data_IF_542781413785
#
_entry.id   IF_542781413785
#
_cell.length_a   1.000
_cell.length_b   1.000
_cell.length_c   1.000
_cell.angle_alpha   90.00
_cell.angle_beta   90.00
_cell.angle_gamma   90.00
#
_symmetry.space_group_name_H-M   'P 1'
#
loop_
_entity.id
_entity.type
_entity.pdbx_description
1 polymer ?
#
# COMPACT_ATOMS: atom_id res chain seq x y z
N UNK A 1 -7.68 13.04 -8.74
CA UNK A 1 -6.37 12.39 -9.26
C UNK A 1 -5.92 13.86 -9.38
N UNK A 2 -4.61 14.15 -8.69
CA UNK A 2 -4.03 15.47 -9.26
C UNK A 2 -2.39 14.57 -10.21
N UNK A 3 -2.43 14.86 -11.36
CA UNK A 3 -1.66 14.17 -11.81
C UNK A 3 0.29 15.39 -11.74
N UNK A 4 1.07 14.74 -11.10
CA UNK A 4 1.94 15.27 -10.81
C UNK A 4 2.95 15.05 -11.95
N UNK A 5 3.33 16.12 -12.23
CA UNK A 5 3.91 17.04 -13.70
C UNK A 5 5.49 16.54 -13.43
N UNK A 6 6.02 14.97 -13.39
CA UNK A 6 7.42 15.03 -13.52
C UNK A 6 7.68 16.38 -14.99
N UNK A 7 8.45 17.09 -14.36
CA UNK A 7 8.99 17.72 -15.27
C UNK A 7 10.73 17.55 -16.43
N UNK A 8 10.43 16.91 -17.15
CA UNK A 8 11.46 16.29 -17.82
C UNK A 8 12.82 17.59 -18.12
N UNK A 9 13.63 17.12 -17.38
CA UNK A 9 14.88 18.09 -17.72
C UNK A 9 14.85 18.20 -18.73
N UNK A 10 15.48 19.25 -19.78
CA UNK A 10 16.36 19.31 -21.14
C UNK A 10 17.86 18.36 -21.35
N UNK A 11 17.82 17.24 -22.41
CA UNK A 11 18.45 17.01 -22.70
C UNK A 11 20.29 17.47 -22.52
N UNK A 12 20.94 17.41 -21.64
CA UNK A 12 21.74 18.17 -21.02
C UNK A 12 22.96 17.50 -21.90
N UNK A 13 23.77 17.60 -23.49
CA UNK A 13 24.73 17.56 -24.05
C UNK A 13 26.03 17.75 -23.77
N UNK A 14 26.19 17.15 -22.43
CA UNK A 14 27.66 17.13 -21.92
C UNK A 14 27.27 15.92 -21.02
N UNK A 15 28.97 15.03 -20.98
CA UNK A 15 29.26 13.39 -20.55
C UNK A 15 28.93 13.83 -19.25
N UNK A 16 27.76 14.13 -18.18
CA UNK A 16 27.90 13.89 -16.89
C UNK A 16 26.82 12.93 -16.19
N UNK A 17 27.26 12.46 -15.38
CA UNK A 17 26.74 11.43 -14.63
C UNK A 17 25.06 12.11 -14.71
N UNK A 18 23.99 11.22 -15.32
CA UNK A 18 22.62 11.37 -14.16
C UNK A 18 22.70 11.57 -12.95
N UNK A 19 22.00 12.84 -12.04
CA UNK A 19 21.94 12.88 -10.75
C UNK A 19 21.56 11.67 -10.19
N UNK A 20 21.81 11.16 -8.86
CA UNK A 20 21.26 9.96 -7.90
C UNK A 20 20.04 10.47 -7.95
N UNK A 21 18.86 9.73 -7.80
CA UNK A 21 17.71 10.25 -7.67
C UNK A 21 17.78 9.73 -5.93
N UNK A 22 16.57 10.77 -4.83
CA UNK A 22 16.80 11.26 -3.75
C UNK A 22 16.22 10.39 -3.04
N UNK A 23 14.91 9.78 -3.35
CA UNK A 23 14.00 8.61 -2.41
C UNK A 23 13.57 7.92 -4.16
N UNK A 24 12.81 6.84 -3.58
CA UNK A 24 11.77 6.15 -4.13
C UNK A 24 10.86 5.73 -3.65
N UNK A 25 9.60 6.31 -4.45
CA UNK A 25 8.32 6.03 -4.08
C UNK A 25 7.70 4.96 -5.36
N UNK A 26 7.26 3.58 -5.54
CA UNK A 26 7.10 2.68 -6.49
C UNK A 26 5.89 2.24 -6.22
N UNK A 27 4.86 2.15 -7.11
CA UNK A 27 3.62 1.81 -6.95
C UNK A 27 3.44 0.74 -8.68
N UNK A 28 4.45 0.80 -8.92
CA UNK A 28 4.33 0.05 -10.04
C UNK A 28 3.07 -0.03 -11.63
N UNK A 29 2.46 1.09 -11.13
CA UNK A 29 1.30 2.12 -12.31
C UNK A 29 2.16 2.51 -13.29
N UNK A 30 3.29 2.51 -13.51
CA UNK A 30 4.24 3.09 -14.69
C UNK A 30 4.99 1.81 -15.15
N UNK A 31 4.57 0.56 -14.55
CA UNK A 31 5.20 -0.76 -15.34
C UNK A 31 6.85 -0.69 -14.17
N UNK A 32 7.59 -1.65 -15.04
CA UNK A 32 8.77 -2.46 -13.90
C UNK A 32 10.13 -1.23 -14.79
N UNK A 33 9.65 -0.34 -15.36
CA UNK A 33 10.44 0.39 -16.55
C UNK A 33 11.91 1.41 -15.71
N UNK A 34 11.50 1.83 -14.82
CA UNK A 34 12.26 2.08 -13.66
C UNK A 34 13.36 1.23 -12.69
N UNK A 35 13.45 -0.32 -13.06
CA UNK A 35 14.16 -1.40 -12.31
C UNK A 35 14.55 -2.32 -13.67
N UNK A 36 16.19 -2.34 -12.68
CA UNK A 36 16.77 -2.97 -12.96
C UNK A 36 16.31 -4.74 -13.15
N UNK A 37 15.70 -5.33 -13.91
CA UNK A 37 15.79 -6.54 -14.33
C UNK A 37 16.81 -7.92 -15.08
N UNK A 38 17.65 -8.47 -13.50
CA UNK A 38 18.31 -9.50 -13.80
C UNK A 38 18.33 -11.00 -13.70
N UNK A 39 18.83 -11.42 -14.74
CA UNK A 39 18.36 -12.98 -14.63
C UNK A 39 19.11 -13.96 -14.73
N UNK A 40 19.78 -13.74 -15.38
CA UNK A 40 21.16 -14.71 -15.71
C UNK A 40 20.82 -15.64 -16.74
N UNK A 41 20.76 -17.12 -16.41
CA UNK A 41 20.54 -17.78 -17.56
C UNK A 41 18.99 -19.12 -16.83
N UNK A 42 18.70 -17.47 -16.11
CA UNK A 42 17.10 -17.84 -15.20
C UNK A 42 16.42 -18.20 -16.30
N UNK A 43 15.32 -19.25 -16.10
CA UNK A 43 13.89 -19.14 -17.71
C UNK A 43 12.84 -18.39 -17.28
N UNK A 44 12.80 -18.03 -15.77
CA UNK A 44 11.92 -16.72 -15.13
C UNK A 44 12.20 -15.83 -14.96
N UNK A 45 11.47 -14.75 -14.75
CA UNK A 45 11.96 -13.27 -14.95
C UNK A 45 11.21 -12.65 -13.80
N UNK A 46 11.62 -11.22 -13.14
CA UNK A 46 10.35 -10.28 -12.78
C UNK A 46 9.45 -9.98 -13.77
N UNK A 47 8.36 -9.94 -13.36
CA UNK A 47 7.15 -9.67 -14.52
C UNK A 47 6.23 -8.40 -13.76
N UNK A 48 5.15 -7.76 -14.53
CA UNK A 48 4.38 -6.43 -13.83
C UNK A 48 3.13 -7.85 -13.87
N UNK A 49 2.51 -7.72 -12.72
CA UNK A 49 0.85 -8.89 -12.45
C UNK A 49 0.18 -7.31 -12.63
N UNK A 50 -1.34 -7.40 -12.85
CA UNK A 50 -2.06 -6.66 -12.98
C UNK A 50 -2.99 -7.14 -12.63
N UNK A 51 -3.78 -6.73 -11.34
CA UNK A 51 -5.16 -7.86 -10.89
C UNK A 51 -6.04 -7.31 -10.53
N UNK A 52 -6.90 -7.00 -11.31
CA UNK A 52 -8.18 -6.19 -10.60
C UNK A 52 -8.03 -4.39 -11.02
N UNK A 53 -6.56 -3.95 -11.90
CA UNK A 53 -6.04 -3.00 -11.71
C UNK A 53 -4.92 -2.36 -10.46
N UNK A 54 -4.86 -3.09 -9.88
CA UNK A 54 -3.39 -3.16 -8.96
C UNK A 54 -2.46 -4.11 -9.50
N UNK A 55 -1.16 -3.22 -9.76
CA UNK A 55 -0.48 -3.71 -10.32
C UNK A 55 0.89 -3.95 -9.35
N UNK A 56 1.70 -4.94 -9.62
CA UNK A 56 2.66 -5.40 -8.53
C UNK A 56 3.96 -5.82 -9.27
N UNK A 57 5.60 -5.91 -8.81
CA UNK A 57 5.81 -6.17 -9.56
C UNK A 57 5.59 -7.95 -8.70
N UNK A 58 5.98 -9.31 -9.54
CA UNK A 58 5.65 -10.66 -9.65
C UNK A 58 7.01 -11.68 -9.57
N UNK A 59 7.20 -12.63 -8.90
CA UNK A 59 8.44 -13.55 -9.32
C UNK A 59 8.17 -14.44 -8.44
N UNK A 60 8.26 -16.01 -9.34
CA UNK A 60 7.99 -17.26 -9.15
C UNK A 60 9.29 -18.79 -10.02
N UNK A 61 9.34 -19.52 -9.45
CA UNK A 61 10.06 -20.46 -9.91
C UNK A 61 8.87 -21.83 -10.69
N UNK A 62 7.35 -21.30 -10.17
CA UNK A 62 6.48 -22.32 -10.33
C UNK A 62 6.70 -22.17 -11.92
N UNK A 63 6.52 -23.94 -12.95
CA UNK A 63 6.96 -24.58 -14.18
C UNK A 63 7.88 -23.93 -14.77
N UNK A 64 9.04 -23.13 -13.93
CA UNK A 64 10.26 -23.39 -14.44
C UNK A 64 11.41 -24.41 -14.97
N UNK A 65 12.45 -24.53 -15.56
CA UNK A 65 13.31 -25.30 -15.79
C UNK A 65 15.07 -24.99 -14.93
N UNK A 66 15.32 -25.80 -14.25
CA UNK A 66 16.93 -25.35 -13.60
C UNK A 66 16.50 -24.71 -12.45
N UNK A 67 17.46 -24.08 -11.65
CA UNK A 67 17.73 -22.85 -10.51
C UNK A 67 17.11 -21.56 -11.28
N UNK A 68 16.39 -20.64 -10.58
CA UNK A 68 16.15 -19.41 -11.00
C UNK A 68 17.12 -18.83 -9.82
N UNK A 69 17.33 -17.39 -10.45
CA UNK A 69 18.27 -16.29 -9.56
C UNK A 69 17.72 -14.95 -10.34
N UNK A 70 17.00 -14.27 -9.33
CA UNK A 70 16.29 -13.18 -10.26
C UNK A 70 16.23 -11.89 -9.62
N UNK A 71 16.65 -10.83 -10.28
CA UNK A 71 17.19 -9.56 -9.63
C UNK A 71 16.37 -8.53 -9.51
N UNK A 72 15.61 -7.67 -9.17
CA UNK A 72 15.19 -6.34 -9.28
C UNK A 72 15.29 -5.95 -8.42
N UNK A 73 16.15 -4.50 -9.03
CA UNK A 73 17.18 -3.92 -8.75
C UNK A 73 16.66 -1.94 -9.10
N UNK A 74 16.77 -1.28 -7.84
CA UNK A 74 16.34 0.15 -8.17
C UNK A 74 17.65 0.85 -9.06
N UNK A 75 17.38 2.11 -9.27
CA UNK A 75 17.66 3.43 -9.43
C UNK A 75 18.77 3.36 -8.73
N UNK A 76 19.86 3.91 -9.04
CA UNK A 76 20.59 4.93 -8.05
C UNK A 76 19.76 5.55 -7.06
N UNK A 77 20.03 5.74 -5.48
CA UNK A 77 19.30 6.55 -4.74
C UNK A 77 20.70 6.81 -4.02
N UNK A 78 20.51 8.26 -3.65
CA UNK A 78 21.12 9.47 -2.90
C UNK A 78 20.79 9.69 -1.67
N UNK A 79 21.11 9.08 -0.32
CA UNK A 79 20.56 9.36 0.62
C UNK A 79 21.15 10.13 1.92
N UNK A 80 22.02 10.77 1.21
CA UNK A 80 23.16 12.16 1.57
C UNK A 80 22.24 13.33 2.45
N UNK A 81 21.34 13.48 1.67
CA UNK A 81 20.45 15.06 2.19
C UNK A 81 19.34 14.13 2.93
N UNK A 82 18.69 12.79 3.50
CA UNK A 82 17.58 12.04 4.27
C UNK A 82 18.35 12.45 5.76
N UNK A 83 17.27 12.82 6.10
CA UNK A 83 17.08 12.84 7.71
C UNK A 83 17.68 11.47 8.98
N UNK A 84 16.14 11.15 8.57
CA UNK A 84 16.06 9.48 8.50
C UNK A 84 15.72 8.65 7.37
N UNK A 85 16.60 8.23 7.07
CA UNK A 85 16.74 7.25 5.63
C UNK A 85 15.69 5.85 6.09
N UNK A 86 14.85 5.69 5.68
CA UNK A 86 14.14 4.36 5.46
C UNK A 86 13.48 3.15 4.32
N UNK A 87 13.72 2.13 4.49
CA UNK A 87 13.25 1.17 3.18
C UNK A 87 12.13 0.84 3.89
N UNK A 88 10.67 0.81 2.85
CA UNK A 88 9.67 -0.13 3.54
C UNK A 88 9.45 -0.84 2.25
N UNK A 89 8.17 -1.52 1.96
CA UNK A 89 7.40 -2.19 0.71
C UNK A 89 6.57 -3.05 1.25
N UNK A 90 4.73 -3.33 0.53
CA UNK A 90 3.96 -3.92 1.16
C UNK A 90 4.28 -5.56 -0.06
N UNK A 91 4.16 -6.66 0.46
CA UNK A 91 4.99 -7.50 0.05
C UNK A 91 3.57 -8.98 0.17
N UNK A 92 2.96 -9.63 -1.15
CA UNK A 92 1.79 -10.42 -1.33
C UNK A 92 2.90 -12.25 -1.35
N UNK A 93 2.41 -12.81 -0.95
CA UNK A 93 2.83 -14.42 -0.73
C UNK A 93 2.07 -15.16 -1.36
N UNK A 94 2.65 -16.05 -2.13
CA UNK A 94 0.88 -17.30 -2.61
C UNK A 94 2.22 -18.59 -2.87
N UNK A 95 1.03 -19.67 -2.46
CA UNK A 95 2.05 -20.79 -2.62
C UNK A 95 3.12 -21.12 -1.94
N UNK A 96 3.09 -20.79 -0.88
CA UNK A 96 4.78 -20.66 -0.20
C UNK A 96 5.09 -22.17 0.54
N UNK A 97 6.48 -22.47 -0.34
CA UNK A 97 7.28 -23.52 -0.22
C UNK A 97 8.47 -23.68 0.29
N UNK A 98 9.19 -21.94 0.47
CA UNK A 98 10.35 -21.99 0.81
C UNK A 98 10.95 -20.23 0.85
N UNK A 99 11.71 -19.71 1.91
CA UNK A 99 11.82 -18.44 2.11
C UNK A 99 12.93 -18.21 0.80
N UNK A 100 12.14 -17.84 -0.47
CA UNK A 100 12.93 -17.64 -1.69
C UNK A 100 13.59 -16.00 -1.88
N UNK A 101 12.84 -14.80 -1.09
CA UNK A 101 12.86 -13.60 -1.59
C UNK A 101 14.23 -13.18 -0.56
N UNK A 102 15.18 -12.57 -0.79
CA UNK A 102 15.82 -11.46 -0.05
C UNK A 102 16.06 -9.97 -0.31
N UNK A 103 16.02 -9.03 -0.05
CA UNK A 103 15.92 -7.53 0.47
C UNK A 103 17.53 -7.44 0.29
N UNK A 104 18.10 -6.51 -0.51
CA UNK A 104 20.11 -6.49 -0.49
C UNK A 104 19.89 -5.04 -0.77
N UNK A 105 21.15 -4.19 -0.43
CA UNK A 105 21.63 -3.01 0.00
C UNK A 105 22.93 -2.66 -0.42
N UNK A 106 23.39 -2.12 -1.65
CA UNK A 106 24.84 -1.89 -2.69
C UNK A 106 25.05 -0.53 -2.55
N UNK A 107 26.21 -0.06 -1.67
CA UNK A 107 27.20 1.38 -1.98
C UNK A 107 27.88 0.64 -3.56
N UNK A 108 28.08 -0.10 -4.14
CA UNK A 108 29.39 -0.35 -5.15
C UNK A 108 28.50 -1.34 -6.29
N UNK A 109 27.73 -0.91 -5.97
CA UNK A 109 26.82 -1.79 -7.79
C UNK A 109 27.16 -0.61 -9.19
N UNK A 110 27.78 -0.98 -9.91
CA UNK A 110 28.64 -1.11 -11.04
C UNK A 110 27.21 -0.59 -12.10
N UNK A 111 25.49 -0.96 -11.66
CA UNK A 111 24.91 -0.69 -12.60
C UNK A 111 24.28 -1.64 -13.89
N UNK A 112 25.52 -2.32 -13.98
CA UNK A 112 25.45 -3.69 -14.98
C UNK A 112 25.54 -5.07 -14.47
N UNK A 113 26.43 -5.47 -13.70
CA UNK A 113 26.82 -6.74 -13.09
C UNK A 113 26.60 -7.11 -11.64
N UNK A 114 25.47 -7.69 -10.98
CA UNK A 114 25.21 -7.49 -9.38
C UNK A 114 25.98 -8.56 -9.06
N UNK A 115 26.42 -9.67 -9.53
CA UNK A 115 27.36 -10.26 -9.03
C UNK A 115 28.90 -9.77 -8.98
N UNK A 116 29.07 -8.99 -9.23
CA UNK A 116 30.82 -8.14 -9.22
C UNK A 116 30.22 -7.15 -8.20
N UNK A 117 28.98 -6.95 -7.34
CA UNK A 117 29.56 -5.71 -6.33
C UNK A 117 29.07 -6.61 -4.72
N UNK A 118 29.29 -5.85 -3.96
CA UNK A 118 29.06 -5.71 -2.17
C UNK A 118 27.60 -5.58 -2.24
N UNK A 119 27.08 -7.09 -1.84
CA UNK A 119 25.59 -6.87 -1.22
C UNK A 119 25.61 -7.19 0.14
N UNK A 120 24.60 -6.37 0.81
CA UNK A 120 24.66 -6.72 2.60
C UNK A 120 23.16 -6.92 2.43
N UNK A 121 22.67 -8.20 2.84
CA UNK A 121 21.80 -8.61 3.16
C UNK A 121 20.83 -8.07 4.41
N UNK A 122 19.40 -7.89 4.29
CA UNK A 122 18.70 -6.39 4.97
C UNK A 122 17.70 -7.07 5.55
N UNK A 123 17.23 -8.80 4.59
CA UNK A 123 16.08 -9.71 4.51
C UNK A 123 15.93 -9.69 6.31
N UNK A 124 16.53 -9.72 6.98
CA UNK A 124 15.72 -9.81 8.57
C UNK A 124 15.47 -8.44 9.12
N UNK A 125 14.91 -7.50 8.53
CA UNK A 125 14.44 -6.67 9.23
C UNK A 125 13.09 -6.33 8.88
N UNK A 126 12.63 -7.78 7.78
CA UNK A 126 11.52 -7.79 7.27
C UNK A 126 11.08 -8.89 7.60
N UNK A 127 9.42 -8.76 7.95
CA UNK A 127 8.87 -9.98 8.05
C UNK A 127 7.92 -10.77 7.00
N UNK A 128 8.31 -11.81 6.41
CA UNK A 128 8.06 -12.99 5.46
C UNK A 128 6.89 -13.94 5.85
N UNK A 129 5.91 -13.66 5.83
CA UNK A 129 4.79 -14.81 6.52
C UNK A 129 3.80 -15.35 5.31
N UNK A 130 4.35 -16.34 5.38
CA UNK A 130 3.75 -17.45 4.01
C UNK A 130 2.44 -18.08 4.67
N UNK A 131 1.75 -17.72 5.69
CA UNK A 131 0.82 -18.00 6.42
C UNK A 131 -0.29 -17.08 6.29
N UNK A 132 -0.01 -15.92 5.55
CA UNK A 132 -0.57 -15.06 5.07
C UNK A 132 -1.66 -15.09 3.36
N UNK A 133 -1.14 -16.23 2.96
CA UNK A 133 -1.12 -16.49 1.34
C UNK A 133 -2.29 -15.96 0.50
N UNK A 134 -1.94 -15.07 0.15
CA UNK A 134 -2.44 -14.61 -1.07
C UNK A 134 -3.10 -12.89 -0.39
N UNK A 135 -2.62 -12.68 0.21
CA UNK A 135 -2.97 -11.29 1.57
C UNK A 135 -1.93 -10.15 1.39
N UNK A 136 -2.19 -9.08 1.28
CA UNK A 136 -1.30 -7.97 1.19
C UNK A 136 -0.99 -7.55 2.62
N UNK A 137 0.77 -7.43 2.62
CA UNK A 137 0.87 -6.73 4.05
C UNK A 137 2.19 -5.63 4.23
N UNK A 138 2.41 -4.56 4.79
CA UNK A 138 3.90 -4.22 4.88
C UNK A 138 4.70 -5.13 5.52
N UNK A 139 5.83 -5.43 4.88
CA UNK A 139 6.81 -6.20 5.20
C UNK A 139 7.60 -5.75 6.67
N UNK A 140 7.29 -4.67 6.85
CA UNK A 140 8.14 -3.41 8.21
C UNK A 140 8.77 -2.33 7.18
N UNK A 141 9.42 -1.93 8.43
CA UNK A 141 10.58 -0.97 8.04
C UNK A 141 11.86 -1.38 8.34
N UNK A 142 12.61 -0.49 7.50
CA UNK A 142 14.62 -1.18 7.84
C UNK A 142 15.07 0.56 8.00
N UNK A 143 15.48 0.59 8.89
CA UNK A 143 16.38 2.20 9.56
C UNK A 143 17.58 1.43 8.29
N UNK A 144 17.97 2.63 7.64
CA UNK A 144 18.66 3.25 6.28
C UNK A 144 19.73 3.77 6.98
N UNK A 145 19.68 4.66 8.28
CA UNK A 145 20.88 5.26 8.76
C UNK A 145 22.25 4.97 8.56
N UNK A 146 22.64 3.74 8.47
CA UNK A 146 23.88 3.62 8.31
C UNK A 146 24.39 3.88 7.13
N UNK A 147 23.74 4.23 6.20
CA UNK A 147 24.03 4.41 4.64
C UNK A 147 24.09 6.01 4.22
N UNK A 148 23.31 6.63 5.32
CA UNK A 148 22.84 8.35 4.94
C UNK A 148 23.90 8.99 4.56
N UNK A 149 25.42 8.38 4.55
CA UNK A 149 26.46 9.42 3.91
C UNK A 149 26.59 8.76 2.32
N UNK A 150 25.55 8.26 1.85
CA UNK A 150 25.99 7.00 0.57
C UNK A 150 25.24 7.52 -0.51
N UNK A 151 25.08 7.07 -1.35
CA UNK A 151 24.03 6.80 -2.29
C UNK A 151 24.08 5.12 -2.78
N UNK A 152 23.11 4.67 -2.86
CA UNK A 152 22.49 3.16 -2.87
C UNK A 152 21.75 2.50 -3.66
N UNK A 153 22.08 1.12 -4.14
CA UNK A 153 21.27 0.72 -4.58
C UNK A 153 20.35 -0.80 -4.10
N UNK A 154 18.84 -0.97 -4.04
CA UNK A 154 18.43 -1.82 -3.38
C UNK A 154 17.72 -2.94 -4.45
N UNK A 155 17.53 -4.02 -3.87
CA UNK A 155 17.77 -5.22 -4.72
C UNK A 155 16.48 -6.35 -4.00
N UNK A 156 15.84 -6.58 -4.32
CA UNK A 156 14.52 -7.68 -4.08
C UNK A 156 15.49 -9.00 -5.50
N UNK A 157 15.72 -9.85 -4.75
CA UNK A 157 16.42 -11.10 -5.02
C UNK A 157 15.79 -12.00 -4.96
N UNK A 158 15.27 -12.74 -5.62
CA UNK A 158 14.38 -14.66 -5.52
C UNK A 158 15.16 -15.66 -6.64
N UNK A 159 15.36 -16.44 -5.37
CA UNK A 159 16.15 -17.91 -5.57
C UNK A 159 14.93 -18.74 -5.42
N UNK A 160 15.20 -19.48 -6.27
CA UNK A 160 13.96 -20.62 -6.31
C UNK A 160 14.38 -21.92 -7.75
N UNK A 161 13.79 -22.97 -7.72
CA UNK A 161 14.11 -23.77 -8.57
C UNK A 161 12.55 -25.06 -8.34
N UNK A 162 11.89 -25.33 -9.52
CA UNK A 162 10.95 -26.27 -9.50
C UNK A 162 10.86 -27.27 -8.90
N UNK A 163 12.27 -27.99 -9.45
CA UNK A 163 12.65 -29.38 -9.12
C UNK A 163 12.82 -29.88 -7.56
N UNK A 164 13.23 -28.75 -6.99
CA UNK A 164 13.41 -29.45 -5.89
C UNK A 164 11.93 -28.39 -4.69
N UNK A 165 10.87 -28.53 -5.33
CA UNK A 165 9.91 -27.89 -4.93
C UNK A 165 9.53 -26.28 -4.07
N UNK A 166 10.83 -25.76 -4.46
CA UNK A 166 11.14 -23.91 -4.24
C UNK A 166 10.74 -23.37 -5.41
N UNK A 167 9.15 -23.56 -4.95
CA UNK A 167 8.35 -22.44 -6.12
C UNK A 167 7.28 -21.07 -5.51
N UNK A 168 7.54 -21.07 -4.56
CA UNK A 168 7.42 -19.88 -3.78
C UNK A 168 6.63 -18.55 -4.83
N UNK A 169 5.30 -17.69 -4.36
CA UNK A 169 5.64 -16.87 -5.67
C UNK A 169 5.77 -15.30 -4.42
N UNK A 170 5.99 -14.08 -4.93
CA UNK A 170 5.89 -13.28 -4.30
C UNK A 170 5.62 -12.09 -4.84
N UNK A 171 4.95 -11.08 -4.53
CA UNK A 171 4.09 -10.03 -5.30
C UNK A 171 4.86 -9.06 -4.33
N UNK A 172 5.22 -8.22 -4.71
CA UNK A 172 5.71 -6.70 -3.89
C UNK A 172 5.40 -5.47 -5.02
N UNK A 173 5.08 -4.47 -3.88
CA UNK A 173 4.51 -3.33 -4.26
C UNK A 173 5.12 -1.89 -3.31
N UNK A 174 3.88 -0.74 -3.42
CA UNK A 174 4.29 0.35 -2.37
C UNK A 174 5.64 0.68 -1.70
N UNK A 175 6.86 0.44 -2.62
CA UNK A 175 8.33 0.38 -2.41
C UNK A 175 8.82 1.86 -2.24
N UNK A 176 9.01 2.23 -0.99
CA UNK A 176 9.44 3.79 -0.39
C UNK A 176 10.70 3.18 0.08
N UNK A 177 11.87 4.38 -0.45
CA UNK A 177 12.96 4.63 0.31
C UNK A 177 13.73 6.21 0.39
N UNK A 178 13.91 6.64 1.29
CA UNK A 178 14.24 7.61 1.50
C UNK A 178 13.82 8.22 2.86
N UNK A 179 13.84 9.69 2.62
CA UNK A 179 13.69 10.43 4.12
C UNK A 179 12.13 10.25 4.44
N UNK A 180 11.72 9.74 5.58
CA UNK A 180 10.19 9.82 6.07
C UNK A 180 9.69 8.76 5.19
N UNK A 181 10.04 7.95 5.35
CA UNK A 181 8.82 6.44 4.91
C UNK A 181 8.30 6.62 5.39
N UNK A 182 6.80 6.91 5.08
CA UNK A 182 5.36 6.73 5.80
C UNK A 182 5.22 5.38 5.67
N UNK A 183 5.67 4.41 6.36
CA UNK A 183 4.90 3.53 6.89
C UNK A 183 3.44 3.46 7.25
N UNK A 184 2.37 3.15 6.30
CA UNK A 184 1.21 3.22 7.20
C UNK A 184 1.69 1.70 8.01
N UNK A 185 2.25 2.06 9.06
CA UNK A 185 2.18 0.92 10.13
C UNK A 185 0.74 0.92 10.37
N UNK A 186 0.13 0.02 10.09
CA UNK A 186 -1.76 -0.37 10.19
C UNK A 186 -2.06 0.21 11.91
N UNK A 187 -2.09 1.52 12.33
CA UNK A 187 -2.32 2.67 12.62
C UNK A 187 -3.92 3.31 11.50
N UNK A 188 -4.57 2.05 11.57
CA UNK A 188 -6.03 2.54 11.28
C UNK A 188 -6.61 3.57 12.08
N UNK A 189 -5.89 4.47 11.63
CA UNK A 189 -6.53 6.24 12.75
C UNK A 189 -8.27 5.82 12.68
N UNK A 190 -9.19 4.54 11.98
CA UNK A 190 -10.30 4.54 12.58
C UNK A 190 -10.31 3.17 11.82
N UNK A 191 -10.88 2.49 12.53
CA UNK A 191 -11.39 1.17 12.20
C UNK A 191 -12.73 0.62 12.77
N UNK A 192 -13.80 0.23 11.98
CA UNK A 192 -15.49 -0.40 12.66
C UNK A 192 -15.28 -1.52 11.52
N UNK A 193 -15.66 -2.47 12.26
CA UNK A 193 -16.44 -3.86 11.51
C UNK A 193 -17.39 -4.10 11.80
N UNK A 194 -18.23 -3.19 13.23
CA UNK A 194 -19.25 -3.65 13.77
C UNK A 194 -19.47 -5.00 14.46
N UNK A 195 -18.45 -5.35 14.86
CA UNK A 195 -18.76 -7.03 15.33
C UNK A 195 -18.94 -6.99 16.64
N UNK A 196 -18.48 -5.86 17.57
CA UNK A 196 -18.75 -5.66 18.62
C UNK A 196 -20.19 -5.21 19.25
N UNK A 197 -21.13 -5.05 17.91
CA UNK A 197 -22.47 -5.24 17.84
C UNK A 197 -23.31 -3.72 18.99
N UNK A 198 -22.34 -2.27 18.38
CA UNK A 198 -23.16 -1.85 19.15
C UNK A 198 -21.92 -0.61 18.11
N UNK A 199 -22.30 1.00 18.50
CA UNK A 199 -22.12 2.02 18.08
C UNK A 199 -21.42 2.79 18.76
N UNK A 200 -20.70 2.14 19.75
CA UNK A 200 -19.56 2.50 20.39
C UNK A 200 -18.68 3.89 19.90
N UNK A 201 -18.36 3.78 18.74
CA UNK A 201 -17.51 4.76 18.01
C UNK A 201 -17.82 5.88 17.11
N UNK A 202 -19.61 5.77 16.95
CA UNK A 202 -20.07 6.57 16.65
C UNK A 202 -21.29 7.06 17.20
N UNK A 203 -21.55 8.28 16.62
CA UNK A 203 -22.45 9.20 16.80
C UNK A 203 -24.14 8.58 16.18
N UNK A 204 -25.23 8.50 16.84
CA UNK A 204 -26.29 8.56 15.69
C UNK A 204 -27.18 10.03 15.68
N UNK A 205 -27.14 10.45 14.50
CA UNK A 205 -28.03 11.76 14.33
C UNK A 205 -29.24 11.56 13.70
N UNK A 206 -30.35 11.36 14.61
CA UNK A 206 -31.52 11.53 13.46
C UNK A 206 -31.84 13.17 13.23
N UNK A 207 -32.26 13.29 11.66
CA UNK A 207 -32.52 15.23 11.29
C UNK A 207 -33.57 14.88 11.42
N UNK A 208 -34.15 13.81 10.16
CA UNK A 208 -35.41 13.42 9.70
C UNK A 208 -36.16 12.13 10.25
N UNK A 209 -37.47 11.83 10.03
CA UNK A 209 -37.90 10.37 9.78
C UNK A 209 -38.06 9.57 11.09
N UNK A 210 -38.41 8.54 11.16
CA UNK A 210 -39.23 7.50 12.44
C UNK A 210 -37.86 7.32 13.12
N UNK A 211 -37.96 6.73 14.52
CA UNK A 211 -36.66 5.76 14.89
C UNK A 211 -36.36 4.50 14.67
N UNK A 212 -37.40 4.40 13.84
CA UNK A 212 -37.04 2.44 13.15
C UNK A 212 -36.57 2.62 12.00
N UNK A 213 -36.40 3.94 11.42
CA UNK A 213 -35.52 4.31 9.81
C UNK A 213 -34.12 4.80 10.28
N UNK A 214 -33.91 4.88 11.20
CA UNK A 214 -32.50 5.22 11.58
C UNK A 214 -31.39 4.29 11.19
N UNK A 215 -29.96 4.64 11.24
CA UNK A 215 -28.71 3.71 11.61
C UNK A 215 -28.83 2.59 12.69
N UNK A 216 -28.76 1.20 12.19
CA UNK A 216 -28.80 0.05 12.89
C UNK A 216 -28.02 -1.01 12.70
N UNK A 217 -27.26 -1.51 13.95
CA UNK A 217 -26.59 -2.65 13.49
C UNK A 217 -27.71 -3.61 12.76
N UNK A 218 -27.11 -4.31 11.77
CA UNK A 218 -27.60 -5.97 11.51
C UNK A 218 -26.90 -7.11 11.01
N UNK A 219 -27.86 -8.29 11.40
CA UNK A 219 -26.76 -9.51 11.43
C UNK A 219 -27.05 -10.18 10.21
N UNK A 220 -26.02 -10.58 9.22
CA UNK A 220 -26.73 -11.65 7.90
C UNK A 220 -25.20 -12.71 8.05
N UNK A 221 -25.63 -13.59 8.47
CA UNK A 221 -24.85 -15.03 8.60
C UNK A 221 -24.27 -14.58 9.87
N UNK A 222 -22.85 -14.26 9.49
CA UNK A 222 -22.03 -14.49 10.97
C UNK A 222 -21.48 -12.83 11.16
N UNK A 223 -21.92 -11.70 9.60
CA UNK A 223 -21.30 -10.62 9.47
C UNK A 223 -22.08 -9.57 10.17
N UNK A 224 -21.14 -9.09 10.97
CA UNK A 224 -22.50 -7.44 11.84
C UNK A 224 -22.07 -6.34 10.72
N UNK A 225 -23.10 -5.15 10.62
CA UNK A 225 -22.83 -4.30 9.69
C UNK A 225 -24.13 -2.85 10.17
N UNK A 226 -23.95 -2.42 9.55
CA UNK A 226 -24.34 -0.84 9.73
C UNK A 226 -25.81 -0.86 8.66
N UNK A 227 -26.99 -0.61 8.92
CA UNK A 227 -27.80 -0.37 7.69
C UNK A 227 -28.56 0.88 8.08
N UNK A 228 -29.35 1.50 7.35
CA UNK A 228 -29.85 2.36 6.95
C UNK A 228 -31.19 2.21 5.82
N UNK A 229 -32.26 2.77 6.08
CA UNK A 229 -33.56 2.26 5.23
C UNK A 229 -34.35 3.28 5.43
N UNK A 230 -34.94 3.82 4.37
CA UNK A 230 -36.36 4.50 4.28
C UNK A 230 -37.67 3.49 3.45
N UNK A 231 -37.49 2.25 3.33
CA UNK A 231 -38.31 1.66 3.10
C UNK A 231 -39.47 1.46 4.30
N UNK A 232 -40.83 1.32 3.41
CA UNK A 232 -42.03 1.98 4.24
C UNK A 232 -42.01 3.08 5.22
N UNK A 233 -40.95 3.86 5.20
CA UNK A 233 -40.97 5.03 5.94
C UNK A 233 -42.46 5.85 5.25
N UNK A 234 -43.03 6.88 6.23
CA UNK A 234 -44.33 7.78 5.99
C UNK A 234 -43.52 9.02 5.56
N UNK A 235 -42.87 9.55 5.43
CA UNK A 235 -41.96 10.68 5.06
C UNK A 235 -40.54 10.55 4.50
N UNK A 236 -39.84 12.12 4.82
CA UNK A 236 -38.80 11.96 4.34
C UNK A 236 -38.23 11.50 5.60
N UNK A 237 -36.44 10.49 5.33
CA UNK A 237 -35.78 10.25 6.46
C UNK A 237 -34.67 10.41 6.40
N UNK A 238 -33.71 11.57 7.10
CA UNK A 238 -32.39 12.00 7.26
C UNK A 238 -31.78 11.59 8.45
N UNK A 239 -30.44 10.67 8.16
CA UNK A 239 -30.32 9.82 9.60
C UNK A 239 -28.37 10.03 9.20
N UNK A 240 -27.87 10.44 10.22
CA UNK A 240 -26.38 10.06 10.19
C UNK A 240 -25.71 9.37 11.05
N UNK A 241 -24.71 8.78 10.91
CA UNK A 241 -23.76 8.23 11.22
C UNK A 241 -22.15 9.11 11.60
N UNK A 242 -21.95 9.50 12.67
CA UNK A 242 -20.58 10.50 12.66
C UNK A 242 -19.66 9.89 13.66
N UNK A 243 -18.66 9.80 13.47
CA UNK A 243 -17.54 9.54 14.35
C UNK A 243 -17.48 10.17 15.37
N UNK A 244 -17.94 9.24 16.78
CA UNK A 244 -18.11 10.15 18.36
C UNK A 244 -16.53 11.13 18.34
N UNK A 245 -15.54 10.51 17.87
CA UNK A 245 -14.28 11.20 18.29
C UNK A 245 -13.42 11.72 16.77
N UNK A 246 -13.34 12.76 16.84
CA UNK A 246 -12.54 13.12 16.14
C UNK A 246 -11.30 12.73 15.46
N UNK A 247 -10.83 12.37 14.06
CA UNK A 247 -10.04 11.20 13.79
C UNK A 247 -8.53 12.75 12.99
N UNK A 248 -7.85 12.14 14.03
CA UNK A 248 -6.35 13.14 13.91
C UNK A 248 -5.73 12.61 12.84
N UNK A 249 -5.77 13.24 11.50
CA UNK A 249 -5.45 12.89 10.72
C UNK A 249 -3.87 13.65 10.54
N UNK A 250 -3.03 13.01 10.06
CA UNK A 250 -1.49 13.21 10.49
C UNK A 250 -1.08 14.25 9.22
N UNK A 251 -0.38 15.75 9.71
CA UNK A 251 -0.28 16.35 8.09
C UNK A 251 1.22 15.56 7.74
N UNK A 252 0.83 14.88 7.06
CA UNK A 252 1.68 14.22 5.76
C UNK A 252 2.41 15.73 5.05
N UNK A 253 3.49 15.61 4.54
CA UNK A 253 4.23 16.34 3.67
C UNK A 253 4.29 15.51 2.31
N UNK A 254 3.89 14.59 2.12
CA UNK A 254 3.91 13.94 0.74
C UNK A 254 2.81 12.39 0.82
N UNK A 255 2.16 12.21 2.43
CA UNK A 255 1.28 11.15 2.16
C UNK A 255 -0.14 11.39 1.85
N UNK A 256 -0.66 10.07 1.35
CA UNK A 256 -2.47 10.39 1.00
C UNK A 256 -3.15 9.62 2.46
N UNK A 257 -3.48 10.12 2.70
CA UNK A 257 -4.64 9.52 3.84
C UNK A 257 -6.12 8.83 3.20
N UNK A 258 -5.87 7.63 3.14
CA UNK A 258 -7.32 7.14 2.64
C UNK A 258 -8.52 6.93 3.79
N UNK A 259 -9.37 6.80 2.52
CA UNK A 259 -10.76 6.57 3.75
C UNK A 259 -11.58 5.37 2.61
N UNK A 260 -11.55 4.07 3.10
CA UNK A 260 -12.65 2.99 2.56
C UNK A 260 -13.16 2.22 3.45
N UNK A 261 -13.85 1.93 3.12
CA UNK A 261 -15.36 0.88 3.82
C UNK A 261 -16.22 -0.30 2.51
N UNK A 262 -16.77 -1.02 2.85
CA UNK A 262 -17.42 -2.34 2.09
C UNK A 262 -18.98 -1.59 2.28
N UNK A 263 -19.56 -1.21 0.90
CA UNK A 263 -21.03 -0.91 0.98
C UNK A 263 -21.92 -2.25 0.08
N UNK A 264 -22.63 -2.54 0.58
CA UNK A 264 -23.78 -3.54 -0.47
C UNK A 264 -25.61 -2.47 -0.16
N UNK A 265 -25.70 -2.60 -1.61
CA UNK A 265 -26.27 -1.90 -2.03
C UNK A 265 -27.86 -2.92 -2.06
N UNK A 266 -28.84 -2.84 -1.43
CA UNK A 266 -30.10 -3.56 -1.54
C UNK A 266 -30.93 -2.78 -1.97
N UNK A 267 -32.32 -3.12 -2.91
CA UNK A 267 -33.48 -2.57 -3.42
C UNK A 267 -33.47 -1.01 -3.97
N UNK A 268 -31.86 -0.85 -4.92
CA UNK A 268 -31.61 0.71 -5.09
C UNK A 268 -32.95 1.45 -6.39
N UNK A 269 -32.93 2.63 -6.06
CA UNK A 269 -33.55 3.34 -5.96
C UNK A 269 -33.50 5.23 -6.82
N UNK A 270 -32.54 5.25 -5.79
CA UNK A 270 -31.75 6.77 -6.27
C UNK A 270 -30.53 6.91 -5.37
N UNK A 271 -29.72 7.71 -5.24
CA UNK A 271 -28.28 7.66 -4.49
C UNK A 271 -28.82 8.70 -3.13
N UNK A 272 -28.93 7.79 -2.24
CA UNK A 272 -29.40 8.56 -0.78
C UNK A 272 -28.29 8.13 -0.01
N UNK A 273 -26.98 7.79 -0.34
CA UNK A 273 -25.88 7.76 0.81
C UNK A 273 -24.95 9.30 0.03
N UNK A 274 -24.35 9.77 1.44
CA UNK A 274 -22.98 10.96 0.88
C UNK A 274 -22.08 10.67 2.31
N UNK A 275 -21.11 10.84 2.03
CA UNK A 275 -19.85 10.70 2.91
C UNK A 275 -19.35 12.11 2.64
N UNK A 276 -19.11 12.50 3.53
CA UNK A 276 -18.95 13.96 4.09
C UNK A 276 -17.68 13.82 5.34
N UNK A 277 -16.89 14.77 5.12
CA UNK A 277 -15.72 15.21 5.97
C UNK A 277 -16.09 16.84 6.76
N UNK A 278 -16.29 16.75 7.94
CA UNK A 278 -15.83 18.17 8.49
C UNK A 278 -14.40 18.33 9.77
N UNK A 279 -14.14 19.49 9.69
CA UNK A 279 -13.38 20.18 10.65
C UNK A 279 -13.61 21.19 11.97
N UNK A 280 -15.00 21.39 11.85
CA UNK A 280 -15.74 22.00 12.74
C UNK A 280 -16.98 21.30 13.45
N UNK A 281 -17.29 20.57 12.95
CA UNK A 281 -17.98 19.16 13.63
C UNK A 281 -18.14 19.69 15.28
N UNK A 282 -19.62 19.57 16.00
CA UNK A 282 -19.24 20.17 17.48
C UNK A 282 -20.64 19.63 17.91
N UNK A 283 -21.05 18.36 17.75
CA UNK A 283 -22.52 17.76 18.32
C UNK A 283 -23.88 18.13 17.13
N UNK A 284 -23.52 19.34 16.34
CA UNK A 284 -25.14 19.29 15.80
C UNK A 284 -24.43 19.85 14.41
N UNK A 285 -24.73 18.38 13.35
CA UNK A 285 -24.81 18.02 11.92
C UNK A 285 -25.49 19.54 11.16
N UNK A 286 -25.73 20.28 11.74
CA UNK A 286 -26.90 21.21 10.59
C UNK A 286 -25.88 22.59 11.09
N UNK A 287 -24.69 23.00 12.00
CA UNK A 287 -23.32 23.90 12.51
C UNK A 287 -22.62 23.75 11.68
N UNK A 288 -22.09 22.69 10.97
CA UNK A 288 -21.24 22.39 10.85
C UNK A 288 -20.90 22.30 9.49
N UNK A 289 -19.55 22.98 8.93
CA UNK A 289 -19.51 22.33 7.43
C UNK A 289 -19.03 21.46 6.90
N UNK A 290 -19.92 20.89 6.27
CA UNK A 290 -19.38 19.55 5.38
C UNK A 290 -18.86 19.85 3.95
N UNK A 291 -17.98 19.11 3.92
CA UNK A 291 -17.23 18.92 2.55
C UNK A 291 -17.84 17.41 1.69
N UNK A 292 -18.77 17.37 0.83
CA UNK A 292 -19.08 15.67 0.19
C UNK A 292 -17.81 15.27 -0.22
N UNK A 293 -17.19 14.55 -0.02
CA UNK A 293 -16.41 13.10 -0.92
C UNK A 293 -17.03 12.01 -1.35
N UNK A 294 -18.05 11.80 -1.25
CA UNK A 294 -18.93 10.64 -2.06
C UNK A 294 -18.56 10.50 -3.63
#
# INVERSE_FOLDING_TARGET
RQAYNYSASEPNTGGGETPAATSIDETFDGGLNAWQIVKGSSTSTWSLDDYNGVKSAKCSAFNTTGPQDLWLISEKVNLTLADNPQLAFDVKISYWTHDGLSVLVSTDYNGVTPEEATWIDLTNNFTFDGSTSGKWYTAGICDMSAYKAESVYVAFRYQGNAADSKTTTYYIDNIQLGQDVVTVTDNDLFEETFDADNFDKWQLVKAAGEENKQWAIKKYSENLYAQVSANGAAGAVESWLVSKDPITVPAFDDGMTTFGFDIKIGYWNANCLSILISEDYTDDVTKATWIDIT
#
